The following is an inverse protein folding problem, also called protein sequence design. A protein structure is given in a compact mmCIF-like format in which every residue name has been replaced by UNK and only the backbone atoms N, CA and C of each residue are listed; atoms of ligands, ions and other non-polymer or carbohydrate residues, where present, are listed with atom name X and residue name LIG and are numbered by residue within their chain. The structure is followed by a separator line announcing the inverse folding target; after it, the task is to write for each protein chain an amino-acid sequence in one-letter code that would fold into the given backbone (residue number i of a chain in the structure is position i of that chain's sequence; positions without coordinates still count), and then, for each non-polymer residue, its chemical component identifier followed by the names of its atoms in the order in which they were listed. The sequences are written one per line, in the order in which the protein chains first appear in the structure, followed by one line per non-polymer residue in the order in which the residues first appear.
data_IF_661186736083
#
_entry.id   IF_661186736083
#
_cell.length_a   1.000
_cell.length_b   1.000
_cell.length_c   1.000
_cell.angle_alpha   90.00
_cell.angle_beta   90.00
_cell.angle_gamma   90.00
#
_symmetry.space_group_name_H-M   'P 1'
#
loop_
_entity.id
_entity.type
_entity.pdbx_description
1 polymer ?
#
# COMPACT_ATOMS: atom_id res chain seq x y z
N UNK A 1 23.25 12.52 -11.78
CA UNK A 1 22.14 11.99 -11.13
C UNK A 1 21.72 10.93 -12.30
N UNK A 2 21.41 10.20 -11.77
CA UNK A 2 20.39 8.83 -12.61
C UNK A 2 19.08 8.01 -12.61
N UNK A 3 18.14 8.93 -11.51
CA UNK A 3 17.04 8.97 -11.30
C UNK A 3 16.02 9.85 -11.39
N UNK A 4 14.80 9.77 -11.60
CA UNK A 4 14.15 11.07 -11.11
C UNK A 4 12.98 10.61 -10.49
N UNK A 5 12.48 9.90 -9.95
CA UNK A 5 11.68 9.62 -9.28
C UNK A 5 12.40 8.44 -7.77
N UNK A 6 11.74 8.92 -6.63
CA UNK A 6 12.28 7.27 -6.06
C UNK A 6 11.15 6.46 -5.33
N UNK A 7 11.62 5.69 -5.77
CA UNK A 7 9.96 4.15 -5.53
C UNK A 7 10.12 3.40 -4.52
N UNK A 8 8.70 3.34 -4.04
CA UNK A 8 9.03 2.16 -2.57
C UNK A 8 8.26 1.24 -3.05
N UNK A 9 8.15 -0.30 -2.59
CA UNK A 9 7.05 -1.20 -2.57
C UNK A 9 7.26 -1.69 -1.51
N UNK A 10 5.71 -2.23 -0.82
CA UNK A 10 5.23 -2.80 0.41
C UNK A 10 4.59 -3.61 0.87
N UNK A 11 4.01 -4.61 0.74
CA UNK A 11 2.89 -5.26 0.72
C UNK A 11 2.43 -6.07 2.62
N UNK A 12 1.22 -5.84 2.88
CA UNK A 12 0.91 -6.74 3.65
C UNK A 12 0.57 -7.97 3.27
N UNK A 13 1.12 -9.02 3.79
CA UNK A 13 1.11 -10.31 3.10
C UNK A 13 0.18 -10.99 3.98
N UNK A 14 0.26 -10.65 5.20
CA UNK A 14 -0.70 -11.18 6.59
C UNK A 14 -0.12 -12.67 6.63
N UNK A 15 -0.65 -13.63 7.95
CA UNK A 15 0.33 -14.98 7.44
C UNK A 15 -0.51 -16.00 7.06
N UNK A 16 0.02 -17.05 6.37
CA UNK A 16 -0.19 -18.63 5.89
C UNK A 16 0.04 -18.05 4.57
N UNK A 17 0.98 -16.86 3.99
CA UNK A 17 1.31 -17.45 2.27
C UNK A 17 2.45 -18.58 2.51
N UNK A 18 2.59 -19.10 1.70
CA UNK A 18 3.27 -20.11 1.23
C UNK A 18 4.50 -20.15 1.03
N UNK A 19 4.72 -18.69 0.33
CA UNK A 19 6.36 -18.52 0.13
C UNK A 19 6.63 -17.44 1.01
N UNK A 20 5.79 -17.14 2.12
CA UNK A 20 6.49 -15.86 3.23
C UNK A 20 5.71 -16.58 4.37
N UNK A 21 6.04 -17.28 5.13
CA UNK A 21 5.47 -18.24 6.13
C UNK A 21 5.48 -17.50 6.92
N UNK A 22 6.65 -17.03 7.46
CA UNK A 22 7.36 -16.10 8.19
C UNK A 22 6.47 -14.61 8.48
N UNK A 23 5.90 -14.03 7.44
CA UNK A 23 5.26 -12.62 7.72
C UNK A 23 4.21 -12.88 8.23
N UNK A 24 3.66 -11.97 8.84
CA UNK A 24 2.47 -11.80 9.49
C UNK A 24 1.65 -10.18 9.03
N UNK A 25 0.34 -9.87 9.60
CA UNK A 25 -0.04 -8.91 9.24
C UNK A 25 0.30 -7.43 9.73
N UNK A 26 0.45 -6.45 8.64
CA UNK A 26 1.03 -5.04 9.28
C UNK A 26 0.25 -4.65 8.79
N UNK A 27 -0.39 -3.27 9.87
CA UNK A 27 -0.70 -1.97 8.78
C UNK A 27 0.12 -1.28 7.60
N UNK A 28 -0.52 -0.49 7.20
CA UNK A 28 0.10 0.36 6.31
C UNK A 28 1.38 1.14 6.79
N UNK A 29 1.42 1.94 8.04
CA UNK A 29 2.52 3.07 8.70
C UNK A 29 3.39 1.90 8.89
N UNK A 30 3.23 0.21 9.50
CA UNK A 30 4.42 -0.21 9.82
C UNK A 30 5.12 -0.78 8.43
N UNK A 31 4.60 -0.54 7.25
CA UNK A 31 5.23 -1.11 6.38
C UNK A 31 6.15 0.00 5.45
N UNK A 32 5.45 1.45 5.73
CA UNK A 32 5.82 2.69 4.87
C UNK A 32 6.40 3.77 5.52
N UNK A 33 6.23 3.72 6.77
CA UNK A 33 6.54 5.11 7.46
C UNK A 33 8.09 5.41 7.76
N UNK A 34 8.71 4.35 7.93
CA UNK A 34 10.15 4.37 8.35
C UNK A 34 11.12 4.55 7.02
N UNK A 35 10.40 3.87 5.55
CA UNK A 35 10.83 4.17 4.01
C UNK A 35 11.05 5.53 3.60
N UNK A 36 9.69 5.53 4.26
CA UNK A 36 8.44 6.96 3.33
C UNK A 36 9.95 7.92 4.28
N UNK A 37 10.25 8.22 5.54
CA UNK A 37 10.76 9.25 6.28
C UNK A 37 12.13 9.45 5.54
N UNK A 38 12.95 8.29 5.92
CA UNK A 38 13.75 8.03 5.46
C UNK A 38 14.22 8.66 3.90
N UNK A 39 13.66 8.35 2.80
CA UNK A 39 13.88 8.30 1.54
C UNK A 39 13.57 9.82 1.44
N UNK A 40 12.51 10.43 1.97
CA UNK A 40 12.29 12.16 1.97
C UNK A 40 13.16 12.71 2.80
N UNK A 41 14.07 12.61 4.08
CA UNK A 41 14.89 12.81 4.32
C UNK A 41 16.23 13.03 3.29
N UNK A 42 16.37 12.01 2.65
CA UNK A 42 17.91 11.61 1.85
C UNK A 42 17.57 12.84 0.32
N UNK A 43 16.25 12.92 0.37
CA UNK A 43 15.96 12.96 -1.46
C UNK A 43 14.84 14.23 -1.34
N UNK A 44 15.39 15.43 -0.78
CA UNK A 44 14.62 16.45 -0.31
C UNK A 44 13.98 17.14 -1.70
N UNK A 45 14.48 17.11 -2.81
CA UNK A 45 13.78 17.40 -4.30
C UNK A 45 13.22 16.63 -5.05
N UNK A 46 13.53 15.16 -4.95
CA UNK A 46 12.81 14.09 -5.54
C UNK A 46 11.16 13.70 -5.26
N UNK A 47 10.23 13.20 -6.21
CA UNK A 47 9.08 13.29 -6.10
C UNK A 47 9.29 11.51 -5.58
N UNK A 48 8.01 11.09 -4.73
CA UNK A 48 8.33 9.89 -3.79
C UNK A 48 6.77 9.29 -4.48
N UNK A 49 7.43 8.01 -4.74
CA UNK A 49 5.85 7.20 -4.93
C UNK A 49 6.18 5.75 -4.37
N UNK A 50 4.57 5.35 -4.34
CA UNK A 50 4.10 3.64 -3.79
C UNK A 50 4.20 2.97 -5.07
N UNK A 51 5.29 3.33 -5.69
CA UNK A 51 5.53 1.96 -6.79
C UNK A 51 4.32 0.70 -6.99
N UNK A 52 4.27 0.02 -5.67
CA UNK A 52 3.76 -1.25 -5.80
C UNK A 52 3.20 -1.37 -4.65
N UNK A 53 2.20 -1.03 -3.92
CA UNK A 53 1.44 -1.73 -2.52
C UNK A 53 0.37 -3.06 -3.04
N UNK A 54 -0.19 -3.95 -2.05
CA UNK A 54 -1.23 -4.25 -2.09
C UNK A 54 -1.45 -4.69 -0.28
N UNK A 55 -2.71 -5.67 -0.38
CA UNK A 55 -2.88 -6.16 1.55
C UNK A 55 -3.67 -7.78 0.99
N UNK A 56 -3.32 -8.65 2.26
CA UNK A 56 -3.83 -9.97 1.68
C UNK A 56 -5.57 -10.22 2.79
N UNK A 57 -6.24 -10.97 2.39
CA UNK A 57 -7.70 -11.21 2.80
C UNK A 57 -7.32 -11.57 4.35
N UNK A 58 -5.80 -12.34 4.17
CA UNK A 58 -6.04 -13.29 5.47
C UNK A 58 -5.17 -12.82 6.69
N UNK A 59 -5.27 -12.48 8.08
CA UNK A 59 -4.52 -12.02 9.21
C UNK A 59 -4.73 -10.97 9.68
N UNK A 60 -6.66 -10.25 8.65
CA UNK A 60 -7.16 -8.90 9.24
C UNK A 60 -8.45 -8.79 8.70
N UNK A 61 -8.34 -7.34 8.55
CA UNK A 61 -9.50 -7.09 7.57
C UNK A 61 -8.58 -6.17 6.64
N UNK A 62 -9.22 -6.91 5.37
CA UNK A 62 -8.42 -5.70 4.53
C UNK A 62 -9.30 -4.75 3.64
N UNK A 63 -10.48 -4.31 3.80
CA UNK A 63 -11.36 -2.78 3.97
C UNK A 63 -10.69 -2.44 4.89
N UNK A 64 -10.28 -2.18 6.27
CA UNK A 64 -10.04 -1.66 7.58
C UNK A 64 -8.58 -0.76 6.51
N UNK A 65 -7.94 -2.11 6.35
CA UNK A 65 -6.69 -1.67 6.43
C UNK A 65 -6.21 -1.05 4.92
N UNK A 66 -7.33 -0.95 3.83
CA UNK A 66 -7.24 -0.07 2.85
C UNK A 66 -7.68 1.68 3.20
N UNK A 67 -8.90 1.79 4.23
CA UNK A 67 -9.15 3.05 5.00
C UNK A 67 -8.39 3.60 5.73
N UNK A 68 -7.49 2.50 6.39
CA UNK A 68 -6.52 3.36 7.34
C UNK A 68 -5.14 3.32 6.78
N UNK A 69 -5.01 2.84 5.38
CA UNK A 69 -3.94 3.40 4.55
C UNK A 69 -4.50 4.71 3.45
N UNK A 70 -5.80 5.05 3.45
CA UNK A 70 -6.47 6.36 3.01
C UNK A 70 -5.92 7.56 3.38
N UNK A 71 -6.42 7.60 5.03
CA UNK A 71 -6.35 8.45 6.02
C UNK A 71 -4.82 8.36 6.24
N UNK A 72 -3.78 7.51 6.74
CA UNK A 72 -2.08 7.77 6.60
C UNK A 72 -1.78 8.64 5.26
N UNK A 73 -2.12 8.15 4.54
CA UNK A 73 -1.96 8.80 3.03
C UNK A 73 -2.12 10.29 2.85
N UNK A 74 -3.62 10.89 3.34
CA UNK A 74 -4.01 12.07 3.65
C UNK A 74 -3.49 13.04 4.55
N UNK A 75 -3.03 12.21 6.18
CA UNK A 75 -2.54 12.79 7.15
C UNK A 75 -0.69 13.18 7.27
N UNK A 76 -0.02 12.23 6.74
CA UNK A 76 1.37 12.07 6.75
C UNK A 76 1.97 11.82 5.77
N UNK A 77 1.95 11.45 4.69
CA UNK A 77 2.23 11.22 3.34
C UNK A 77 2.62 12.64 2.04
N UNK A 78 2.32 13.53 2.56
CA UNK A 78 2.37 14.74 1.92
C UNK A 78 3.17 15.17 0.68
N UNK A 79 4.40 14.08 0.26
CA UNK A 79 5.47 14.22 -0.06
C UNK A 79 5.28 12.79 -1.62
N UNK A 80 4.38 12.27 -1.01
CA UNK A 80 3.85 10.95 -2.17
C UNK A 80 3.12 11.80 -3.31
N UNK A 81 3.43 11.44 -4.72
CA UNK A 81 2.76 12.31 -6.23
C UNK A 81 1.91 11.36 -6.25
N UNK A 82 2.30 9.72 -6.07
CA UNK A 82 1.50 8.28 -6.81
C UNK A 82 1.67 7.23 -5.77
N UNK A 83 0.12 6.63 -5.69
CA UNK A 83 -0.16 5.08 -5.40
C UNK A 83 -0.29 4.05 -6.10
N UNK A 84 0.40 2.90 -6.35
CA UNK A 84 0.15 1.88 -7.37
C UNK A 84 -0.69 0.90 -6.78
N UNK A 85 -1.28 0.27 -7.11
CA UNK A 85 -1.84 -0.63 -6.25
C UNK A 85 -1.43 -1.95 -7.35
N UNK A 86 -0.67 -3.54 -6.64
CA UNK A 86 -0.85 -4.75 -7.21
C UNK A 86 -2.03 -5.37 -7.19
N UNK A 87 -2.39 -5.74 -8.73
CA UNK A 87 -4.12 -6.02 -8.83
C UNK A 87 -3.67 -7.40 -9.56
N UNK A 88 -3.42 -8.40 -8.43
CA UNK A 88 -3.22 -9.54 -8.84
C UNK A 88 -4.05 -10.81 -8.20
N UNK A 89 -4.17 -11.74 -8.79
CA UNK A 89 -4.93 -13.15 -7.88
C UNK A 89 -3.51 -14.27 -7.86
N UNK A 90 -2.64 -14.30 -7.01
CA UNK A 90 -1.06 -15.20 -7.18
C UNK A 90 -1.75 -16.39 -6.31
N UNK A 91 -3.00 -16.86 -5.80
CA UNK A 91 -3.18 -17.78 -5.13
C UNK A 91 -2.53 -19.08 -5.20
N UNK A 92 -2.58 -19.08 -6.82
CA UNK A 92 -2.26 -20.13 -7.19
C UNK A 92 -0.65 -20.44 -7.18
N UNK A 93 0.07 -19.84 -6.92
CA UNK A 93 1.82 -19.59 -6.77
C UNK A 93 1.98 -19.48 -4.90
N UNK A 94 0.30 -19.78 -4.56
CA UNK A 94 1.15 -20.04 -2.72
C UNK A 94 1.00 -18.50 -1.99
N UNK A 95 0.56 -17.28 -2.57
CA UNK A 95 0.46 -15.94 -2.21
C UNK A 95 -0.52 -15.70 -2.10
N UNK A 96 -1.51 -14.57 -1.67
CA UNK A 96 -2.40 -14.22 -1.20
C UNK A 96 -2.92 -13.30 -2.82
N UNK A 97 -4.52 -13.56 -2.35
CA UNK A 97 -5.04 -12.62 -3.13
C UNK A 97 -4.70 -11.11 -3.53
N UNK A 98 -4.05 -10.47 -4.45
CA UNK A 98 -4.25 -9.06 -4.13
C UNK A 98 -5.10 -7.85 -5.12
N UNK A 99 -5.84 -8.83 -5.34
CA UNK A 99 -7.08 -7.52 -6.62
C UNK A 99 -7.63 -7.16 -5.50
N UNK A 100 -8.02 -5.53 -5.94
CA UNK A 100 -8.93 -4.22 -5.14
C UNK A 100 -10.18 -4.93 -4.62
N UNK A 101 -10.41 -5.87 -5.80
CA UNK A 101 -12.07 -6.79 -5.68
C UNK A 101 -11.97 -8.21 -5.05
N UNK A 102 -10.69 -8.77 -4.39
CA UNK A 102 -11.06 -9.96 -3.60
C UNK A 102 -12.05 -9.95 -2.27
N UNK A 103 -12.78 -9.30 -2.26
CA UNK A 103 -14.13 -9.18 -1.68
C UNK A 103 -14.83 -8.30 -1.91
N UNK A 104 -15.97 -7.52 -1.76
CA UNK A 104 -17.21 -6.53 -1.37
C UNK A 104 -16.81 -5.72 -0.61
N UNK A 105 -16.28 -5.97 0.34
CA UNK A 105 -15.93 -4.95 1.41
C UNK A 105 -14.69 -4.13 1.23
N UNK A 106 -13.35 -4.88 0.55
CA UNK A 106 -12.21 -4.46 -0.55
C UNK A 106 -12.59 -3.50 -1.16
N UNK A 107 -13.24 -3.90 -2.16
CA UNK A 107 -14.09 -2.71 -3.23
C UNK A 107 -14.61 -1.65 -3.02
N UNK A 108 -15.30 -2.09 -2.18
CA UNK A 108 -15.69 -0.56 -1.27
C UNK A 108 -15.54 -0.05 -0.65
N UNK A 109 -14.25 -0.09 0.25
CA UNK A 109 -13.23 0.68 0.19
C UNK A 109 -12.20 1.50 -0.76
N UNK A 110 -11.94 0.36 -1.78
CA UNK A 110 -11.39 1.15 -2.49
C UNK A 110 -12.24 2.27 -3.45
N UNK A 111 -13.14 1.74 -3.39
CA UNK A 111 -14.20 2.97 -4.49
C UNK A 111 -14.23 4.33 -3.39
N UNK A 112 -14.28 4.63 -1.89
CA UNK A 112 -14.32 5.26 -0.98
C UNK A 112 -13.19 5.95 -1.07
N UNK A 113 -12.17 5.47 -1.49
CA UNK A 113 -10.54 6.14 -1.15
C UNK A 113 -11.00 6.95 -2.49
N UNK A 114 -10.80 6.45 -3.08
CA UNK A 114 -10.97 7.14 -5.09
C UNK A 114 -11.99 8.34 -5.12
N UNK A 115 -13.05 8.09 -4.08
CA UNK A 115 -14.05 8.93 -3.88
C UNK A 115 -13.65 10.17 -3.12
N UNK A 116 -12.60 10.27 -2.61
CA UNK A 116 -12.07 11.31 -1.46
C UNK A 116 -11.03 12.13 -2.30
N UNK A 117 -12.18 13.67 -2.60
CA UNK A 117 -11.33 14.65 -3.53
C UNK A 117 -10.06 14.95 -2.27
N UNK A 118 -9.65 15.06 -1.65
CA UNK A 118 -8.92 15.85 -0.56
C UNK A 118 -7.76 14.86 -0.81
N UNK A 119 -7.26 13.43 -0.61
CA UNK A 119 -6.59 12.21 -1.01
C UNK A 119 -6.06 12.55 -2.05
N UNK A 120 -6.53 12.75 -3.60
CA UNK A 120 -5.84 13.35 -4.68
C UNK A 120 -5.52 14.46 -5.50
N UNK A 121 -5.99 15.62 -4.20
CA UNK A 121 -5.93 16.63 -4.45
C UNK A 121 -4.03 17.09 -4.27
N UNK A 122 -3.62 18.36 -6.10
CA UNK A 122 -2.08 18.69 -5.95
C UNK A 122 -1.96 19.16 -4.71
#
# INVERSE_FOLDING_TARGET
PYADIIGMSGFNFGPNTVLHPNLTWQSFDQIFLGTYTTLAGAFPGKPLIIASTSCAESGGNKAAWIRDMAARLAAGYGRLSAVFWFDIDKRAQGEADWRIDSSQASLQAIQAMYADPNLWAP
#
